data_IF_796366337747
#
_entry.id   IF_796366337747
#
_cell.length_a   1.000
_cell.length_b   1.000
_cell.length_c   1.000
_cell.angle_alpha   90.00
_cell.angle_beta   90.00
_cell.angle_gamma   90.00
#
_symmetry.space_group_name_H-M   'P 1'
#
loop_
_entity.id
_entity.type
_entity.pdbx_description
1 polymer ?
#
# COMPACT_ATOMS: atom_id res chain seq x y z
N UNK A 1 0.27 9.57 15.83
CA UNK A 1 -1.00 9.35 16.98
C UNK A 1 -1.98 9.13 16.29
N UNK A 2 -2.59 7.65 16.58
CA UNK A 2 -3.26 7.00 15.39
C UNK A 2 -4.88 7.94 15.56
N UNK A 3 -5.13 8.17 16.48
CA UNK A 3 -6.60 8.94 16.54
C UNK A 3 -6.93 10.11 15.89
N UNK A 4 -5.79 11.12 16.40
CA UNK A 4 -5.66 12.32 15.57
C UNK A 4 -5.54 11.97 14.04
N UNK A 5 -4.76 10.79 13.46
CA UNK A 5 -4.56 10.84 11.66
C UNK A 5 -5.99 10.58 11.49
N UNK A 6 -6.67 9.56 12.43
CA UNK A 6 -8.27 9.57 12.14
C UNK A 6 -9.13 10.79 11.66
N UNK A 7 -9.30 11.61 13.04
CA UNK A 7 -9.62 12.85 12.82
C UNK A 7 -9.92 13.66 11.79
N UNK A 8 -8.35 13.60 11.82
CA UNK A 8 -7.47 14.58 9.76
C UNK A 8 -8.34 13.87 9.21
N UNK A 9 -8.58 12.49 8.70
CA UNK A 9 -9.15 11.96 7.39
C UNK A 9 -10.19 12.59 7.48
N UNK A 10 -11.17 12.18 8.77
CA UNK A 10 -12.73 12.45 8.77
C UNK A 10 -13.12 13.99 8.66
N UNK A 11 -11.98 14.76 9.25
CA UNK A 11 -12.28 16.14 8.81
C UNK A 11 -12.38 16.69 7.31
N UNK A 12 -11.58 15.82 6.58
CA UNK A 12 -11.84 15.86 5.21
C UNK A 12 -12.50 15.21 4.19
N UNK A 13 -13.32 15.84 3.30
CA UNK A 13 -14.73 15.72 2.41
C UNK A 13 -13.45 14.24 1.42
N UNK A 14 -14.66 13.08 1.33
CA UNK A 14 -14.21 12.30 0.72
C UNK A 14 -12.92 12.84 -0.77
N UNK A 15 -12.08 12.09 -1.33
CA UNK A 15 -11.23 12.87 -2.85
C UNK A 15 -11.99 12.18 -3.88
N UNK A 16 -12.81 11.02 -3.98
CA UNK A 16 -13.42 10.44 -4.89
C UNK A 16 -14.91 10.82 -5.48
N UNK A 17 -15.39 11.15 -3.89
CA UNK A 17 -16.87 11.53 -4.12
C UNK A 17 -17.48 12.64 -3.59
N UNK A 18 -16.46 13.38 -2.32
CA UNK A 18 -16.80 14.65 -2.24
C UNK A 18 -17.86 14.48 -0.76
N UNK A 19 -18.31 13.02 -0.55
CA UNK A 19 -19.28 12.76 0.40
C UNK A 19 -18.48 13.48 2.17
N UNK A 20 -19.04 14.20 3.13
CA UNK A 20 -18.78 14.69 4.12
C UNK A 20 -19.15 13.53 5.51
N UNK A 21 -19.75 12.70 5.00
CA UNK A 21 -19.95 11.71 6.25
C UNK A 21 -19.60 10.03 5.51
N UNK A 22 -18.58 9.62 6.13
CA UNK A 22 -17.80 8.40 5.35
C UNK A 22 -17.26 8.51 6.81
N UNK A 23 -17.28 6.52 6.63
CA UNK A 23 -16.39 6.10 7.82
C UNK A 23 -15.37 5.19 7.24
N UNK A 24 -14.27 5.63 8.43
CA UNK A 24 -12.79 5.22 8.25
C UNK A 24 -12.95 3.69 9.09
N UNK A 25 -12.71 2.26 8.38
CA UNK A 25 -12.00 1.34 8.52
C UNK A 25 -10.33 1.00 8.96
N UNK A 26 -10.58 0.28 9.86
CA UNK A 26 -8.63 0.05 9.73
C UNK A 26 -8.76 -1.48 9.73
N UNK A 27 -7.62 -1.26 9.37
CA UNK A 27 -7.48 -3.15 8.61
C UNK A 27 -5.37 -3.37 8.44
N UNK A 28 -4.93 -4.66 9.03
CA UNK A 28 -3.83 -4.88 8.75
C UNK A 28 -2.88 -4.65 7.26
N UNK A 29 -2.00 -4.36 7.18
CA UNK A 29 -1.98 -4.12 5.68
C UNK A 29 -1.45 -5.45 5.15
N UNK A 30 -0.78 -6.61 5.66
CA UNK A 30 -0.58 -7.54 4.97
C UNK A 30 -1.82 -8.01 4.73
N UNK A 31 -2.59 -8.46 5.82
CA UNK A 31 -3.81 -8.91 5.57
C UNK A 31 -4.93 -8.63 4.27
N UNK A 32 -4.17 -6.75 4.14
CA UNK A 32 -5.56 -6.33 3.25
C UNK A 32 -4.51 -6.92 1.74
N UNK A 33 -3.40 -6.56 1.56
CA UNK A 33 -2.36 -6.95 0.22
C UNK A 33 -2.44 -8.73 0.12
N UNK A 34 -2.84 -9.32 1.18
CA UNK A 34 -2.98 -10.35 1.19
C UNK A 34 -4.49 -11.06 0.22
N UNK A 35 -5.27 -10.34 0.87
CA UNK A 35 -7.01 -9.96 0.32
C UNK A 35 -6.66 -9.71 -1.33
N UNK A 36 -6.34 -8.67 -2.01
CA UNK A 36 -5.47 -8.25 -3.04
C UNK A 36 -4.94 -9.12 -3.58
N UNK A 37 -3.96 -9.35 -3.57
CA UNK A 37 -2.74 -10.60 -4.04
C UNK A 37 -4.01 -11.82 -4.44
N UNK A 38 -4.87 -12.42 -3.58
CA UNK A 38 -5.73 -13.45 -4.41
C UNK A 38 -6.69 -12.60 -5.22
N UNK A 39 -7.46 -11.35 -5.18
CA UNK A 39 -8.17 -11.28 -5.73
C UNK A 39 -7.60 -10.78 -7.26
N UNK A 40 -6.21 -10.16 -7.59
CA UNK A 40 -5.78 -10.07 -8.71
C UNK A 40 -4.77 -11.13 -9.51
N UNK A 41 -5.00 -12.90 -8.63
CA UNK A 41 -3.97 -13.67 -8.79
C UNK A 41 -2.45 -12.99 -8.53
N UNK A 42 -2.19 -12.27 -7.93
CA UNK A 42 -0.54 -12.13 -7.61
C UNK A 42 -0.50 -12.92 -6.45
N UNK A 43 0.61 -12.91 -6.04
CA UNK A 43 1.78 -13.30 -4.85
C UNK A 43 2.09 -12.59 -3.96
N UNK A 44 2.09 -12.52 -2.98
CA UNK A 44 2.63 -11.79 -1.74
C UNK A 44 3.83 -12.45 -1.19
N UNK A 45 4.87 -11.75 -0.97
CA UNK A 45 5.75 -12.61 0.16
C UNK A 45 6.44 -11.33 1.37
N UNK A 46 6.71 -12.22 2.28
CA UNK A 46 6.86 -11.54 3.48
C UNK A 46 8.58 -11.69 3.78
N UNK A 47 9.17 -10.24 3.31
CA UNK A 47 10.79 -10.95 3.26
C UNK A 47 11.39 -9.81 4.68
N UNK A 48 12.21 -10.72 5.46
CA UNK A 48 12.84 -10.18 6.93
C UNK A 48 13.77 -9.21 6.52
N UNK A 49 13.86 -8.09 6.83
CA UNK A 49 15.40 -7.01 6.69
C UNK A 49 16.46 -7.27 7.48
N UNK A 50 16.49 -8.89 7.93
CA UNK A 50 17.70 -9.27 8.33
C UNK A 50 18.68 -9.73 7.55
N UNK A 51 18.27 -9.80 6.50
CA UNK A 51 19.33 -10.61 5.39
C UNK A 51 19.69 -8.99 4.51
N UNK A 52 20.96 -9.04 3.84
CA UNK A 52 21.81 -7.93 3.42
C UNK A 52 20.96 -7.47 2.21
N UNK A 53 19.62 -8.01 1.23
CA UNK A 53 18.95 -8.00 0.21
C UNK A 53 17.61 -7.68 0.98
N UNK A 54 17.43 -8.04 2.17
CA UNK A 54 15.61 -7.01 2.89
C UNK A 54 16.27 -5.88 3.12
N UNK A 55 17.60 -5.92 3.75
CA UNK A 55 18.29 -4.52 4.30
C UNK A 55 18.16 -3.27 3.14
N UNK A 56 18.45 -3.83 2.01
CA UNK A 56 18.56 -2.89 0.50
C UNK A 56 16.62 -3.00 0.13
N UNK A 57 16.12 -3.61 0.01
CA UNK A 57 14.60 -3.42 -0.29
C UNK A 57 14.57 -2.69 0.91
N UNK A 58 14.44 -3.06 2.00
CA UNK A 58 14.06 -1.71 2.93
C UNK A 58 14.56 -0.26 2.83
N UNK A 59 15.76 0.28 2.61
CA UNK A 59 15.96 1.06 1.71
C UNK A 59 15.13 2.18 0.51
N UNK A 60 14.60 0.93 0.04
CA UNK A 60 13.90 1.31 -0.85
C UNK A 60 12.57 1.59 -0.92
N UNK A 61 12.46 1.65 0.43
CA UNK A 61 10.83 2.10 0.43
C UNK A 61 9.65 0.82 1.45
N UNK A 62 10.45 -0.57 1.52
CA UNK A 62 10.14 -1.65 1.99
C UNK A 62 8.92 -2.25 1.63
N UNK A 63 8.24 -2.17 0.79
CA UNK A 63 7.30 -2.28 -0.08
C UNK A 63 7.81 -2.54 -1.59
N UNK A 64 7.66 -3.65 -2.36
CA UNK A 64 8.07 -3.74 -3.39
C UNK A 64 6.91 -4.82 -4.93
N UNK A 65 6.92 -4.72 -5.49
CA UNK A 65 5.91 -5.22 -6.66
C UNK A 65 6.84 -5.83 -7.91
N UNK A 66 7.03 -7.30 -8.06
CA UNK A 66 7.82 -7.54 -9.47
C UNK A 66 6.32 -7.81 -10.25
N UNK A 67 6.43 -7.38 -11.98
CA UNK A 67 5.58 -6.91 -12.63
C UNK A 67 5.84 -8.28 -13.82
N UNK A 68 4.74 -8.99 -14.06
CA UNK A 68 5.05 -10.28 -15.28
C UNK A 68 5.52 -9.84 -16.71
N UNK A 69 4.88 -8.60 -16.68
CA UNK A 69 4.64 -7.81 -17.97
C UNK A 69 5.51 -6.18 -17.77
N UNK A 70 6.03 -5.33 -18.80
CA UNK A 70 6.33 -4.31 -18.79
C UNK A 70 5.29 -3.63 -18.95
N UNK A 71 5.11 -2.34 -17.86
CA UNK A 71 4.07 -1.69 -18.03
C UNK A 71 4.31 -0.67 -19.55
N UNK A 72 2.87 -0.61 -19.91
CA UNK A 72 3.02 0.13 -21.29
C UNK A 72 3.01 1.81 -21.18
N UNK A 73 2.92 2.63 -19.89
CA UNK A 73 2.80 3.69 -19.46
C UNK A 73 3.85 4.27 -18.76
N UNK A 74 4.60 4.95 -19.86
CA UNK A 74 6.16 6.29 -18.83
C UNK A 74 5.58 6.69 -17.39
N UNK A 75 4.41 6.49 -16.97
CA UNK A 75 3.93 7.63 -15.89
C UNK A 75 3.49 6.42 -14.34
N UNK A 76 3.56 5.09 -15.03
CA UNK A 76 3.55 4.23 -13.52
C UNK A 76 5.33 4.14 -12.61
N UNK A 77 5.63 4.99 -12.40
CA UNK A 77 6.57 4.81 -11.51
C UNK A 77 5.99 3.92 -10.12
N UNK A 78 6.11 2.60 -9.91
CA UNK A 78 5.89 2.33 -8.84
C UNK A 78 6.52 2.94 -7.76
N UNK A 79 5.99 4.10 -7.44
CA UNK A 79 6.54 5.15 -6.54
C UNK A 79 5.97 4.38 -4.94
N UNK A 80 6.80 3.36 -4.45
CA UNK A 80 6.33 2.90 -3.43
C UNK A 80 6.86 4.20 -2.24
N UNK A 81 6.74 5.18 -2.41
CA UNK A 81 7.19 6.16 -1.21
C UNK A 81 6.74 5.66 0.48
#
# INVERSE_FOLDING_TARGET
NLVSTKQELLSKPCPSCSAVDYESSEKDIVDYLEELATMTASRLEIISGKSEEGAQIASLGRIGAILRFRPSSSNTIARIS
#
